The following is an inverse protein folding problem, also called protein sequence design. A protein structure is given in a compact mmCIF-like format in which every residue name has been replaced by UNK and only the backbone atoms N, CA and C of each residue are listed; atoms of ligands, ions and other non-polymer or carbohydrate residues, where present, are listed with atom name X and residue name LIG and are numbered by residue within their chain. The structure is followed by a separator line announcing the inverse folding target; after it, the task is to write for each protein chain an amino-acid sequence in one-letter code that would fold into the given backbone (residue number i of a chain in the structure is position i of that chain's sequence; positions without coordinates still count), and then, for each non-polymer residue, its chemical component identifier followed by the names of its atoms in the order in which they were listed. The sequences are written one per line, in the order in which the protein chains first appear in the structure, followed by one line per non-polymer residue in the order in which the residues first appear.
data_IF_682116159572
#
_entry.id   IF_682116159572
#
_cell.length_a   1.000
_cell.length_b   1.000
_cell.length_c   1.000
_cell.angle_alpha   90.00
_cell.angle_beta   90.00
_cell.angle_gamma   90.00
#
_symmetry.space_group_name_H-M   'P 1'
#
loop_
_entity.id
_entity.type
_entity.pdbx_description
1 polymer ?
#
# COMPACT_ATOMS: atom_id res chain seq x y z
N UNK A 1 -9.04 7.91 11.69
CA UNK A 1 -8.67 7.29 10.03
C UNK A 1 -7.44 6.45 9.65
N UNK A 2 -7.23 5.62 9.19
CA UNK A 2 -6.38 4.85 8.69
C UNK A 2 -5.67 5.55 7.49
N UNK A 3 -4.33 5.83 7.55
CA UNK A 3 -3.30 5.93 6.37
C UNK A 3 -2.83 4.76 5.85
N UNK A 4 -3.47 4.03 4.71
CA UNK A 4 -3.05 2.81 4.08
C UNK A 4 -1.94 2.70 3.07
N UNK A 5 -1.46 3.58 2.95
CA UNK A 5 -0.32 4.02 1.85
C UNK A 5 1.13 5.20 2.23
N UNK A 6 2.16 5.15 3.05
CA UNK A 6 3.00 5.65 3.59
C UNK A 6 4.41 5.38 3.65
N UNK A 7 5.13 6.29 2.63
CA UNK A 7 6.83 5.31 2.73
C UNK A 7 7.46 6.26 4.15
N UNK A 8 8.21 5.26 4.32
CA UNK A 8 9.34 5.56 5.85
C UNK A 8 10.05 6.93 4.96
N UNK A 9 9.80 7.99 6.31
CA UNK A 9 10.81 8.96 5.84
C UNK A 9 12.40 8.51 5.76
N UNK A 10 12.75 9.21 5.11
CA UNK A 10 14.76 9.40 5.29
C UNK A 10 14.87 9.50 6.67
N UNK A 11 15.71 9.05 7.14
CA UNK A 11 16.15 8.58 8.50
C UNK A 11 16.69 10.52 9.15
N UNK A 12 17.68 10.96 7.99
CA UNK A 12 17.54 12.24 8.27
C UNK A 12 16.71 13.56 8.19
N UNK A 13 15.51 13.13 7.86
CA UNK A 13 14.59 13.96 7.88
C UNK A 13 13.42 13.79 9.07
N UNK A 14 13.08 12.93 9.51
CA UNK A 14 11.76 12.27 10.61
C UNK A 14 12.43 11.13 10.90
N UNK A 15 12.02 11.21 12.54
CA UNK A 15 12.01 10.30 13.41
C UNK A 15 10.69 9.67 13.70
N UNK A 16 10.39 8.14 13.56
CA UNK A 16 9.13 7.88 14.55
C UNK A 16 8.38 8.94 15.46
N UNK A 17 8.65 9.32 15.82
CA UNK A 17 8.14 10.75 17.49
C UNK A 17 7.82 12.05 16.61
N UNK A 18 8.39 12.32 15.61
CA UNK A 18 8.02 13.74 14.50
C UNK A 18 6.91 12.97 13.73
N UNK A 19 7.10 12.02 13.36
CA UNK A 19 6.00 11.72 12.75
C UNK A 19 4.71 11.08 13.00
N UNK A 20 4.80 10.81 14.26
CA UNK A 20 3.47 10.39 15.19
C UNK A 20 2.74 11.81 15.52
N UNK A 21 4.01 12.90 15.73
CA UNK A 21 3.09 14.03 15.93
C UNK A 21 1.93 14.80 14.50
N UNK A 22 2.86 14.17 13.22
CA UNK A 22 2.19 14.61 12.26
C UNK A 22 0.42 13.99 11.93
N UNK A 23 0.72 12.83 12.50
CA UNK A 23 -0.41 11.95 12.53
C UNK A 23 -1.16 11.76 13.41
N UNK A 24 -0.96 12.68 14.78
CA UNK A 24 -2.01 13.56 15.17
C UNK A 24 -2.61 14.65 14.72
N UNK A 25 -1.76 15.54 14.36
CA UNK A 25 -2.36 17.04 14.01
C UNK A 25 -3.65 16.66 12.59
N UNK A 26 -2.80 15.38 11.77
CA UNK A 26 -3.69 15.40 10.46
C UNK A 26 -5.09 14.39 11.04
N UNK A 27 -5.24 13.77 12.13
CA UNK A 27 -6.05 12.39 12.71
C UNK A 27 -6.25 11.74 12.34
N UNK A 28 -4.61 10.49 12.10
CA UNK A 28 -4.43 9.66 11.97
C UNK A 28 -4.19 8.98 12.73
N UNK A 29 -5.35 8.03 13.15
CA UNK A 29 -4.63 6.80 14.43
C UNK A 29 -3.79 5.93 13.81
N UNK A 30 -3.73 5.46 12.52
CA UNK A 30 -3.02 4.05 12.22
C UNK A 30 -2.20 4.57 10.97
N UNK A 31 -1.11 4.20 10.30
CA UNK A 31 -0.47 4.55 9.38
C UNK A 31 0.62 2.93 9.05
N UNK A 32 -0.40 2.34 7.45
CA UNK A 32 0.71 1.91 6.97
C UNK A 32 2.15 2.17 5.87
N UNK A 33 3.18 1.74 6.61
CA UNK A 33 4.55 2.20 6.35
C UNK A 33 5.39 1.07 5.91
N UNK A 34 5.95 1.84 4.93
CA UNK A 34 7.00 0.68 3.68
C UNK A 34 8.22 1.82 3.55
N UNK A 35 9.20 0.89 3.48
CA UNK A 35 10.47 1.77 2.92
C UNK A 35 10.57 1.87 1.60
N UNK A 36 11.15 3.28 1.17
CA UNK A 36 11.63 3.34 -0.04
C UNK A 36 13.07 2.74 -0.72
N UNK A 37 13.78 2.66 0.45
CA UNK A 37 15.37 2.42 0.22
C UNK A 37 14.99 0.87 -0.31
N UNK A 38 14.75 -0.14 0.81
CA UNK A 38 14.28 -1.29 0.39
C UNK A 38 13.69 -1.75 -0.95
N UNK A 39 13.47 -0.55 -1.64
CA UNK A 39 12.77 -0.72 -3.16
C UNK A 39 13.94 -0.85 -4.43
N UNK A 40 15.08 -0.24 -3.69
CA UNK A 40 16.28 -0.25 -4.55
C UNK A 40 17.47 -1.01 -3.87
N UNK A 41 17.63 -1.48 -2.98
CA UNK A 41 18.40 -2.45 -2.22
C UNK A 41 19.20 -1.91 -1.18
N UNK A 42 20.25 -2.77 -0.04
CA UNK A 42 19.15 -3.98 -0.24
C UNK A 42 17.84 -4.72 0.84
N UNK A 43 17.16 -5.03 0.41
CA UNK A 43 15.80 -5.50 0.99
C UNK A 43 15.87 -5.68 2.30
N UNK A 44 16.62 -6.96 3.00
CA UNK A 44 16.65 -7.47 4.49
C UNK A 44 17.14 -6.48 5.41
N UNK A 45 18.40 -5.71 5.07
CA UNK A 45 18.65 -4.55 5.94
C UNK A 45 17.29 -3.50 6.27
N UNK A 46 16.73 -2.77 4.21
CA UNK A 46 15.94 -1.63 4.86
C UNK A 46 14.52 -2.26 5.92
N UNK A 47 14.20 -3.96 5.69
CA UNK A 47 13.30 -4.23 6.71
C UNK A 47 13.59 -4.23 8.15
N UNK A 48 14.80 -4.34 8.46
CA UNK A 48 15.35 -4.40 9.85
C UNK A 48 15.41 -2.89 10.11
N UNK A 49 15.63 -2.31 9.34
CA UNK A 49 15.48 -0.27 9.69
C UNK A 49 14.50 -0.26 9.87
N UNK A 50 13.36 -0.40 8.77
CA UNK A 50 11.71 -0.42 8.97
C UNK A 50 11.49 -0.91 10.42
N UNK A 51 11.36 -2.01 11.20
CA UNK A 51 11.34 -2.56 11.68
C UNK A 51 11.76 -2.29 13.00
N UNK A 52 12.93 -1.84 13.23
CA UNK A 52 13.35 -0.63 14.43
C UNK A 52 12.70 0.53 14.81
N UNK A 53 12.25 1.28 13.36
CA UNK A 53 11.63 2.55 12.93
C UNK A 53 10.21 2.75 13.05
N UNK A 54 9.28 1.24 13.45
CA UNK A 54 8.19 1.52 13.80
C UNK A 54 7.63 0.52 15.06
N UNK A 55 9.02 -0.22 15.63
CA UNK A 55 8.95 -0.63 17.18
C UNK A 55 8.17 0.13 18.43
N UNK A 56 8.58 1.14 18.26
CA UNK A 56 8.29 2.49 19.44
C UNK A 56 6.64 2.63 19.59
N UNK A 57 5.87 2.33 18.11
CA UNK A 57 4.47 2.47 18.65
C UNK A 57 3.79 1.85 17.33
N UNK A 58 3.89 0.04 17.76
CA UNK A 58 3.45 -0.80 16.44
C UNK A 58 1.66 -1.01 16.53
N UNK A 59 1.21 -0.21 17.70
CA UNK A 59 -0.39 -0.16 17.48
C UNK A 59 -0.74 0.90 16.62
N UNK A 60 0.10 1.68 16.16
CA UNK A 60 -0.14 3.11 14.94
C UNK A 60 0.68 3.08 13.88
N UNK A 61 1.43 2.16 14.04
CA UNK A 61 2.85 2.14 13.07
C UNK A 61 2.30 0.39 12.30
N UNK A 62 2.36 0.47 11.44
CA UNK A 62 2.18 -0.96 10.66
C UNK A 62 2.93 -0.94 9.68
N UNK A 63 3.94 -1.88 9.37
CA UNK A 63 5.03 -2.41 8.62
C UNK A 63 4.65 -3.26 7.49
N UNK A 64 5.02 -3.07 6.31
CA UNK A 64 4.88 -3.98 4.82
C UNK A 64 6.16 -3.81 4.91
N UNK A 65 6.61 -5.56 5.11
CA UNK A 65 7.89 -5.20 3.96
C UNK A 65 8.16 -5.38 2.58
N UNK A 66 9.30 -5.13 2.13
CA UNK A 66 9.56 -5.37 0.85
C UNK A 66 10.44 -6.48 0.23
N UNK A 67 10.42 -6.99 -0.38
CA UNK A 67 11.18 -7.94 -1.55
C UNK A 67 11.09 -8.01 -2.95
N UNK A 68 12.72 -8.79 -3.19
CA UNK A 68 12.52 -8.43 -4.78
C UNK A 68 12.54 -9.57 -5.10
N UNK A 69 11.35 -10.53 -6.38
CA UNK A 69 11.11 -11.20 -6.67
C UNK A 69 12.03 -11.88 -7.37
N UNK A 70 12.80 -11.53 -7.87
CA UNK A 70 13.86 -12.12 -8.31
C UNK A 70 14.97 -12.93 -7.58
N UNK A 71 14.96 -11.89 -6.42
CA UNK A 71 15.82 -13.08 -5.14
C UNK A 71 15.28 -14.29 -4.97
N UNK A 72 16.08 -15.30 -5.34
CA UNK A 72 15.87 -16.63 -4.63
C UNK A 72 15.17 -16.76 -3.25
N UNK A 73 15.71 -16.13 -2.21
CA UNK A 73 15.61 -15.84 -1.13
C UNK A 73 13.84 -14.85 -0.72
N UNK A 74 13.38 -14.46 -1.53
CA UNK A 74 12.57 -13.37 -1.61
C UNK A 74 11.37 -13.86 -0.44
N UNK A 75 10.77 -15.03 -0.88
CA UNK A 75 10.22 -16.02 0.26
C UNK A 75 10.48 -16.19 1.46
N UNK A 76 11.90 -16.61 1.36
CA UNK A 76 12.20 -16.80 2.89
C UNK A 76 12.59 -15.43 3.67
N UNK A 77 12.60 -14.34 3.01
CA UNK A 77 12.82 -13.31 3.61
C UNK A 77 11.50 -12.40 4.16
N UNK A 78 10.30 -12.99 3.28
CA UNK A 78 8.82 -11.90 3.53
C UNK A 78 8.36 -13.14 4.81
N UNK A 79 8.66 -14.25 4.94
CA UNK A 79 8.34 -15.05 6.08
C UNK A 79 9.02 -14.46 7.47
N UNK A 80 10.28 -14.02 7.03
CA UNK A 80 11.35 -13.93 8.46
C UNK A 80 10.37 -12.49 8.70
N UNK A 81 10.04 -11.84 7.91
CA UNK A 81 9.50 -9.84 8.17
C UNK A 81 8.24 -10.29 8.82
N UNK A 82 7.71 -11.12 8.40
CA UNK A 82 6.18 -11.76 9.18
C UNK A 82 6.37 -11.86 10.54
N UNK A 83 7.11 -13.06 10.85
CA UNK A 83 7.19 -14.20 11.87
C UNK A 83 8.01 -13.20 12.94
N UNK A 84 9.14 -12.49 12.70
CA UNK A 84 9.75 -11.92 13.35
C UNK A 84 9.87 -10.80 13.69
N UNK A 85 9.17 -9.81 12.95
CA UNK A 85 9.38 -8.12 13.13
C UNK A 85 7.60 -7.90 12.87
N UNK A 86 7.01 -9.11 12.75
CA UNK A 86 5.44 -8.87 13.15
C UNK A 86 4.89 -7.97 11.62
N UNK A 87 5.20 -8.02 10.67
CA UNK A 87 5.45 -7.40 9.39
C UNK A 87 3.67 -7.53 8.68
N UNK A 88 2.92 -6.90 8.33
CA UNK A 88 1.29 -7.64 8.39
C UNK A 88 0.88 -6.99 6.88
N UNK A 89 2.22 -7.39 5.85
CA UNK A 89 1.48 -6.68 4.38
C UNK A 89 3.19 -6.73 3.64
N UNK A 90 3.26 -6.73 2.22
CA UNK A 90 4.32 -6.56 1.18
C UNK A 90 4.28 -5.68 0.22
N UNK A 91 5.00 -4.50 0.14
CA UNK A 91 4.97 -3.54 -0.70
C UNK A 91 6.05 -3.57 -1.32
N UNK A 92 5.36 -3.51 -2.88
CA UNK A 92 6.25 -4.10 -4.22
C UNK A 92 6.21 -2.42 -5.46
N UNK A 93 7.45 -2.47 -5.76
CA UNK A 93 7.41 -1.36 -6.92
C UNK A 93 7.64 -2.22 -8.28
N UNK A 94 7.07 -2.40 -9.15
CA UNK A 94 7.66 -2.98 -9.98
C UNK A 94 8.24 -2.32 -10.86
N UNK A 95 7.91 -0.84 -11.34
CA UNK A 95 8.77 0.48 -12.21
C UNK A 95 10.17 0.26 -11.02
N UNK A 96 10.18 0.47 -10.31
CA UNK A 96 11.59 0.80 -9.26
C UNK A 96 12.55 -0.59 -9.43
N UNK A 97 11.85 -1.75 -9.18
CA UNK A 97 12.76 -3.45 -8.61
C UNK A 97 13.10 -3.27 -10.03
N UNK A 98 12.24 -3.00 -11.01
CA UNK A 98 12.90 -3.71 -12.73
C UNK A 98 12.58 -4.62 -12.94
N UNK A 99 10.97 -5.34 -12.50
CA UNK A 99 10.45 -6.52 -12.59
C UNK A 99 8.38 -5.95 -13.03
N UNK A 100 8.21 -7.07 -14.11
CA UNK A 100 6.92 -7.30 -14.49
C UNK A 100 6.06 -7.60 -13.69
N UNK A 101 4.61 -7.55 -13.70
CA UNK A 101 3.45 -8.43 -13.30
C UNK A 101 3.77 -9.74 -13.09
N UNK A 102 3.82 -9.99 -14.70
CA UNK A 102 4.41 -11.48 -15.17
C UNK A 102 5.58 -12.28 -15.08
N UNK A 103 6.97 -11.96 -13.98
CA UNK A 103 7.73 -12.32 -13.64
C UNK A 103 7.58 -13.74 -12.75
N UNK A 104 8.07 -14.83 -12.78
CA UNK A 104 8.52 -15.81 -12.32
C UNK A 104 8.70 -16.09 -10.63
N UNK A 105 9.31 -15.45 -10.76
CA UNK A 105 9.39 -15.14 -9.03
C UNK A 105 8.44 -14.22 -8.33
N UNK A 106 7.87 -13.60 -9.06
CA UNK A 106 6.89 -12.95 -8.29
C UNK A 106 5.19 -13.83 -7.88
N UNK A 107 5.39 -15.15 -8.96
CA UNK A 107 4.59 -15.81 -8.63
C UNK A 107 4.45 -16.39 -7.11
N UNK A 108 6.17 -17.11 -7.05
CA UNK A 108 6.27 -17.33 -5.97
C UNK A 108 6.35 -16.77 -4.29
N UNK A 109 6.26 -15.22 -4.47
CA UNK A 109 6.07 -14.77 -3.34
C UNK A 109 4.65 -14.41 -3.54
N UNK A 110 3.51 -14.24 -4.28
CA UNK A 110 2.46 -14.24 -4.01
C UNK A 110 1.82 -15.62 -3.30
N UNK A 111 2.28 -16.62 -3.21
CA UNK A 111 1.98 -17.47 -3.04
C UNK A 111 2.41 -17.46 -1.65
N UNK A 112 3.68 -17.56 -1.44
CA UNK A 112 4.27 -17.22 0.12
C UNK A 112 3.03 -16.01 0.85
N UNK A 113 2.65 -14.77 0.25
CA UNK A 113 1.86 -13.88 0.89
C UNK A 113 0.55 -14.22 1.19
N UNK A 114 -0.27 -15.33 0.07
CA UNK A 114 -1.27 -15.99 0.21
C UNK A 114 -0.83 -17.00 1.35
N UNK A 115 -0.25 -17.73 1.87
CA UNK A 115 0.16 -18.77 2.90
C UNK A 115 0.25 -17.79 4.11
N UNK A 116 0.46 -16.77 4.77
CA UNK A 116 1.10 -15.65 5.49
C UNK A 116 -0.25 -14.88 5.76
N UNK A 117 -1.56 -15.22 5.08
CA UNK A 117 -2.60 -14.15 5.05
C UNK A 117 -2.03 -13.03 5.03
N UNK A 118 -1.13 -12.27 4.46
CA UNK A 118 -1.25 -11.13 4.18
C UNK A 118 -1.21 -10.20 2.38
N UNK A 119 -1.61 -9.18 2.81
CA UNK A 119 -1.74 -8.28 1.78
C UNK A 119 -0.31 -7.89 0.77
N UNK A 120 -0.57 -7.85 -0.70
CA UNK A 120 0.42 -7.16 -1.35
C UNK A 120 -0.26 -6.20 -1.77
N UNK A 121 0.23 -4.76 -1.64
CA UNK A 121 0.42 -3.43 -1.84
C UNK A 121 1.22 -3.32 -3.11
N UNK A 122 0.95 -3.07 -4.15
CA UNK A 122 1.89 -2.66 -5.38
C UNK A 122 1.73 -1.32 -5.67
N UNK A 123 2.86 -0.60 -6.31
CA UNK A 123 2.78 -0.07 -7.56
C UNK A 123 2.11 0.17 -7.92
N UNK A 124 0.77 0.37 -8.81
CA UNK A 124 0.36 0.15 -10.00
C UNK A 124 0.31 1.84 -10.62
N UNK A 125 -0.39 1.27 -12.00
CA UNK A 125 -0.56 2.68 -13.21
C UNK A 125 0.63 2.85 -14.09
N UNK A 126 1.54 2.10 -13.81
CA UNK A 126 3.03 2.59 -14.79
C UNK A 126 3.14 1.43 -16.19
N UNK A 127 2.49 1.58 -16.91
CA UNK A 127 2.90 0.62 -18.39
C UNK A 127 4.33 0.62 -18.34
N UNK A 128 5.15 -0.65 -18.80
CA UNK A 128 4.26 -2.12 -19.10
C UNK A 128 5.14 -2.77 -17.96
N UNK A 129 5.39 -2.34 -16.66
CA UNK A 129 5.35 -3.15 -15.55
C UNK A 129 4.45 -3.37 -14.38
N UNK A 130 3.43 -2.58 -14.08
CA UNK A 130 2.13 -3.10 -13.38
C UNK A 130 1.18 -1.99 -13.70
N UNK A 131 0.38 -2.42 -14.73
CA UNK A 131 -1.05 -2.10 -15.39
C UNK A 131 -2.25 -2.83 -13.98
N UNK A 132 -3.02 -1.51 -13.59
CA UNK A 132 -4.21 -2.50 -13.02
C UNK A 132 -4.83 -3.83 -13.56
N UNK A 133 -4.99 -3.76 -14.70
CA UNK A 133 -5.58 -5.23 -15.42
C UNK A 133 -4.49 -5.85 -15.83
N UNK A 134 -3.13 -6.34 -15.23
CA UNK A 134 -1.81 -7.30 -15.09
C UNK A 134 -2.07 -7.94 -13.95
N UNK A 135 -2.55 -6.87 -12.85
CA UNK A 135 -2.33 -6.99 -11.17
C UNK A 135 -3.85 -7.93 -11.17
N UNK A 136 -4.82 -7.37 -11.96
CA UNK A 136 -5.79 -8.35 -11.76
C UNK A 136 -5.65 -9.78 -12.50
N UNK A 137 -4.89 -9.52 -13.53
CA UNK A 137 -4.88 -11.15 -13.87
C UNK A 137 -3.72 -11.75 -12.78
N UNK A 138 -2.91 -10.92 -12.43
CA UNK A 138 -2.13 -12.17 -10.95
C UNK A 138 -3.18 -12.57 -10.06
N UNK A 139 -3.79 -11.67 -9.33
CA UNK A 139 -4.68 -11.68 -8.38
C UNK A 139 -5.32 -13.00 -8.63
N UNK A 140 -6.46 -12.97 -9.96
CA UNK A 140 -6.96 -14.42 -10.43
C UNK A 140 -5.91 -15.74 -10.47
N UNK A 141 -5.10 -15.53 -10.47
CA UNK A 141 -4.30 -16.71 -10.36
C UNK A 141 -3.84 -17.09 -8.85
N UNK A 142 -3.81 -16.26 -8.21
CA UNK A 142 -3.76 -16.49 -6.58
C UNK A 142 -4.68 -16.24 -5.68
N UNK A 143 -5.63 -16.77 -5.73
CA UNK A 143 -7.08 -16.08 -4.87
C UNK A 143 -6.80 -16.38 -3.72
N UNK A 144 -5.94 -16.80 -3.27
CA UNK A 144 -5.87 -16.59 -1.45
C UNK A 144 -5.10 -15.33 -0.95
N UNK A 145 -4.79 -14.56 -2.00
CA UNK A 145 -4.08 -13.34 -1.97
C UNK A 145 -4.59 -12.11 -2.60
N UNK A 146 -4.66 -11.04 -1.56
CA UNK A 146 -5.24 -9.55 -1.54
C UNK A 146 -4.13 -9.04 -2.30
N UNK A 147 -4.77 -8.45 -3.27
CA UNK A 147 -3.95 -7.53 -3.89
C UNK A 147 -4.47 -6.00 -3.69
N UNK A 148 -3.78 -5.27 -3.58
CA UNK A 148 -3.99 -3.82 -3.37
C UNK A 148 -3.33 -2.80 -4.88
N UNK A 149 -4.04 -2.47 -5.61
CA UNK A 149 -3.77 -0.93 -6.32
C UNK A 149 -3.57 -0.16 -5.23
N UNK A 150 -2.42 0.51 -5.11
CA UNK A 150 -1.60 1.66 -4.16
C UNK A 150 -2.13 3.31 -5.11
N UNK A 151 -1.95 3.02 -6.18
CA UNK A 151 -2.83 4.44 -6.82
C UNK A 151 -3.75 4.42 -7.38
N UNK A 152 -4.96 3.38 -7.56
CA UNK A 152 -6.01 3.12 -8.65
C UNK A 152 -5.99 3.41 -9.92
N UNK A 153 -4.49 3.26 -10.51
CA UNK A 153 -4.23 3.29 -11.90
C UNK A 153 -3.41 5.18 -12.39
N UNK A 154 -3.31 5.79 -11.19
CA UNK A 154 -2.82 6.74 -11.46
C UNK A 154 -3.37 8.03 -11.89
N UNK A 155 -2.83 8.83 -12.98
CA UNK A 155 -3.55 10.28 -13.75
C UNK A 155 -4.55 8.92 -15.11
N UNK A 156 -3.48 7.84 -15.38
CA UNK A 156 -3.87 7.71 -16.60
C UNK A 156 -4.90 6.34 -17.05
N UNK A 157 -4.57 5.49 -16.11
CA UNK A 157 -5.31 4.06 -15.70
C UNK A 157 -6.54 4.01 -14.83
N UNK A 158 -6.62 5.00 -14.32
CA UNK A 158 -8.14 4.92 -12.87
C UNK A 158 -9.46 3.97 -13.84
N UNK A 159 -9.80 4.35 -14.72
CA UNK A 159 -10.54 3.33 -15.46
C UNK A 159 -10.11 2.07 -15.52
N UNK A 160 -9.15 1.66 -15.89
CA UNK A 160 -8.63 0.04 -15.71
C UNK A 160 -8.42 -0.02 -14.37
N UNK A 161 -8.36 0.60 -13.41
CA UNK A 161 -8.02 0.04 -12.18
C UNK A 161 -9.83 0.08 -11.42
N UNK A 162 -10.65 0.38 -12.41
CA UNK A 162 -12.10 -0.14 -11.73
C UNK A 162 -12.24 -1.42 -12.41
N UNK A 163 -12.13 -1.57 -13.62
CA UNK A 163 -12.26 -1.99 -14.45
C UNK A 163 -11.53 -3.66 -13.55
N UNK A 164 -10.13 -3.54 -12.80
CA UNK A 164 -9.48 -4.37 -12.37
C UNK A 164 -10.43 -5.28 -11.18
N UNK A 165 -10.57 -4.05 -10.48
CA UNK A 165 -11.54 -4.35 -9.05
C UNK A 165 -12.67 -5.16 -8.99
N UNK A 166 -13.31 -4.92 -10.48
CA UNK A 166 -14.72 -5.07 -11.07
C UNK A 166 -14.70 -6.77 -11.40
N UNK A 167 -13.10 -7.14 -11.68
CA UNK A 167 -12.91 -8.31 -12.46
C UNK A 167 -12.24 -9.23 -11.83
N UNK A 168 -12.01 -9.18 -10.68
CA UNK A 168 -11.07 -10.22 -9.84
C UNK A 168 -11.58 -9.66 -8.22
N UNK A 169 -12.68 -10.45 -7.16
CA UNK A 169 -12.50 -10.59 -6.22
C UNK A 169 -11.51 -10.33 -4.77
N UNK A 170 -10.36 -10.15 -5.34
CA UNK A 170 -9.44 -10.44 -4.07
C UNK A 170 -8.44 -9.00 -4.39
N UNK A 171 -8.79 -7.69 -5.39
CA UNK A 171 -8.49 -6.80 -6.19
C UNK A 171 -8.89 -5.91 -4.93
N UNK A 172 -8.26 -4.84 -4.22
CA UNK A 172 -8.35 -4.00 -3.18
C UNK A 172 -7.89 -2.21 -4.14
N UNK A 173 -8.42 -1.43 -3.96
CA UNK A 173 -7.71 -0.02 -4.43
C UNK A 173 -7.83 0.98 -3.45
N UNK A 174 -6.88 0.93 -3.28
CA UNK A 174 -5.99 2.47 -2.36
C UNK A 174 -6.14 3.78 -3.35
N UNK A 175 -6.71 4.78 -2.93
CA UNK A 175 -6.94 6.04 -3.96
C UNK A 175 -5.39 7.06 -3.83
N UNK A 176 -4.85 6.39 -3.19
CA UNK A 176 -3.34 7.63 -2.99
C UNK A 176 -2.74 7.92 -4.51
N UNK A 177 -2.39 9.13 -4.45
CA UNK A 177 -2.03 9.54 -6.09
C UNK A 177 -2.58 10.09 -6.49
N UNK A 178 -4.46 9.01 -6.74
CA UNK A 178 -4.83 9.34 -8.23
C UNK A 178 -6.20 10.65 -7.72
N UNK A 179 -6.08 11.27 -8.73
CA UNK A 179 -7.06 12.85 -9.23
C UNK A 179 -8.08 12.37 -8.48
N UNK A 180 -8.81 13.54 -8.02
CA UNK A 180 -10.47 13.41 -7.30
C UNK A 180 -11.21 13.80 -8.29
N UNK A 181 -11.62 13.71 -9.24
CA UNK A 181 -12.51 13.35 -10.55
C UNK A 181 -12.45 11.68 -10.14
N UNK A 182 -11.33 11.17 -10.50
CA UNK A 182 -11.00 9.46 -10.99
C UNK A 182 -11.11 8.84 -9.47
N UNK A 183 -10.97 9.42 -7.80
CA UNK A 183 -11.58 9.05 -7.07
C UNK A 183 -13.19 9.22 -6.77
N UNK A 184 -14.00 10.43 -7.31
CA UNK A 184 -15.49 10.17 -7.74
C UNK A 184 -16.31 9.12 -8.14
N UNK A 185 -15.20 8.90 -9.67
CA UNK A 185 -15.97 7.82 -10.37
C UNK A 185 -15.31 6.30 -9.80
N UNK A 186 -14.26 6.21 -9.19
CA UNK A 186 -13.89 4.88 -8.08
C UNK A 186 -14.99 4.46 -7.19
N UNK A 187 -15.56 5.37 -6.27
CA UNK A 187 -16.84 5.20 -5.07
C UNK A 187 -17.74 5.38 -5.76
N UNK A 188 -18.10 5.44 -7.20
CA UNK A 188 -19.34 5.24 -7.45
C UNK A 188 -19.70 3.80 -8.07
N UNK A 189 -18.38 3.52 -8.92
CA UNK A 189 -18.93 2.45 -9.22
C UNK A 189 -17.58 0.90 -9.18
N UNK A 190 -17.21 1.31 -7.53
CA UNK A 190 -16.68 -0.26 -6.94
C UNK A 190 -17.31 -0.02 -5.69
N UNK A 191 -17.05 -1.80 -5.12
CA UNK A 191 -17.57 -2.43 -4.37
C UNK A 191 -16.82 -1.67 -3.32
N UNK A 192 -17.93 -0.88 -2.11
CA UNK A 192 -17.23 -0.04 -1.15
C UNK A 192 -16.59 -0.83 -0.07
N UNK A 193 -16.47 -2.18 0.28
CA UNK A 193 -15.52 -2.85 0.61
C UNK A 193 -14.61 -3.29 0.34
N UNK A 194 -13.97 -2.47 -0.91
CA UNK A 194 -12.79 -2.46 -1.48
C UNK A 194 -11.80 -1.68 -1.59
N UNK A 195 -12.35 -0.52 -1.03
CA UNK A 195 -11.95 1.15 -1.40
C UNK A 195 -11.17 1.18 0.20
N UNK A 196 -9.44 1.76 -0.41
CA UNK A 196 -8.94 2.18 0.58
C UNK A 196 -8.49 3.33 0.29
N UNK A 197 -7.84 4.49 1.52
CA UNK A 197 -7.50 5.70 1.38
C UNK A 197 -6.25 5.93 1.53
N UNK A 198 -4.64 6.40 1.32
CA UNK A 198 -4.21 6.88 1.80
C UNK A 198 -3.02 8.28 1.05
N UNK A 199 -2.28 8.50 1.92
CA UNK A 199 -1.68 9.75 1.11
C UNK A 199 -0.82 10.10 0.36
N UNK A 200 -0.02 9.13 0.40
CA UNK A 200 2.02 8.38 -0.57
C UNK A 200 2.35 9.56 0.24
N UNK A 201 2.17 9.94 1.43
CA UNK A 201 3.25 10.71 2.26
C UNK A 201 4.70 9.98 2.14
N UNK A 202 5.43 10.97 3.06
CA UNK A 202 6.93 10.28 3.45
C UNK A 202 8.38 10.52 2.10
N UNK A 203 7.83 10.61 0.90
CA UNK A 203 8.64 10.49 -0.47
C UNK A 203 9.63 11.76 -0.52
N UNK A 204 9.58 12.95 0.27
CA UNK A 204 9.85 14.03 0.18
C UNK A 204 10.91 14.46 1.66
N UNK A 205 11.51 15.45 1.76
CA UNK A 205 11.96 15.69 2.59
C UNK A 205 11.13 16.97 3.14
N UNK A 206 10.45 17.84 2.73
CA UNK A 206 9.12 18.32 3.16
C UNK A 206 8.46 18.18 4.03
N UNK A 207 7.80 18.60 5.24
CA UNK A 207 7.02 18.73 6.24
C UNK A 207 5.72 17.53 5.69
N UNK A 208 6.03 16.31 5.98
CA UNK A 208 4.72 15.20 6.18
C UNK A 208 3.52 15.98 5.79
N UNK A 209 3.08 16.67 6.56
CA UNK A 209 2.02 17.61 6.70
C UNK A 209 1.56 18.13 5.35
N UNK A 210 2.13 19.00 4.53
CA UNK A 210 1.76 19.61 3.26
C UNK A 210 1.00 18.70 2.36
N UNK A 211 1.96 17.69 2.29
CA UNK A 211 1.40 17.10 0.99
C UNK A 211 0.32 15.83 1.60
N UNK A 212 0.22 15.29 2.66
CA UNK A 212 -1.13 14.96 3.14
C UNK A 212 -2.15 15.49 3.36
N UNK A 213 -2.28 16.25 4.23
CA UNK A 213 -2.95 17.43 4.01
C UNK A 213 -3.74 18.59 2.47
N UNK A 214 -3.12 17.85 1.53
CA UNK A 214 -3.79 17.86 0.50
C UNK A 214 -4.44 16.93 -0.04
N UNK A 215 -3.55 15.79 0.18
CA UNK A 215 -4.71 14.50 0.10
C UNK A 215 -6.06 14.20 0.88
N UNK A 216 -6.04 14.83 1.97
CA UNK A 216 -7.01 14.25 3.18
C UNK A 216 -7.79 15.61 2.43
N UNK A 217 -8.02 16.90 2.28
CA UNK A 217 -8.47 17.83 1.67
C UNK A 217 -9.23 17.12 0.11
N UNK A 218 -8.12 16.69 -0.32
CA UNK A 218 -9.34 15.84 -1.91
C UNK A 218 -10.25 14.38 -1.32
N UNK A 219 -9.90 14.08 -0.19
CA UNK A 219 -11.30 13.16 -0.06
C UNK A 219 -12.31 13.71 1.04
N UNK A 220 -11.96 14.67 1.56
CA UNK A 220 -13.11 15.66 2.14
C UNK A 220 -13.96 16.13 1.05
N UNK A 221 -13.16 16.56 0.25
CA UNK A 221 -14.40 16.93 -1.32
C UNK A 221 -14.86 15.91 -2.28
N UNK A 222 -14.38 14.93 -1.56
CA UNK A 222 -15.79 13.81 -2.27
C UNK A 222 -17.10 14.26 -1.88
N UNK A 223 -17.34 14.64 -0.52
CA UNK A 223 -18.62 14.70 -0.33
C UNK A 223 -19.34 12.95 0.23
N UNK A 224 -18.50 12.09 0.33
CA UNK A 224 -18.89 10.94 0.94
C UNK A 224 -19.90 10.70 2.09
N UNK A 225 -20.85 9.79 2.43
CA UNK A 225 -21.45 10.19 3.16
C UNK A 225 -20.94 9.18 4.65
N UNK A 226 -21.10 9.31 5.73
CA UNK A 226 -21.09 8.74 7.03
C UNK A 226 -20.11 7.61 6.61
N UNK A 227 -21.23 6.54 6.20
CA UNK A 227 -20.90 4.90 5.78
C UNK A 227 -19.88 4.93 5.02
N UNK A 228 -19.22 5.81 3.68
CA UNK A 228 -18.70 5.34 3.20
C UNK A 228 -17.15 5.66 3.47
N UNK A 229 -17.63 7.02 4.01
CA UNK A 229 -16.19 7.68 4.95
C UNK A 229 -15.19 6.36 6.29
N UNK A 230 -16.70 5.55 7.03
CA UNK A 230 -16.37 5.05 8.12
C UNK A 230 -15.38 3.74 7.30
N UNK A 231 -16.11 2.96 5.88
CA UNK A 231 -16.04 1.91 5.45
C UNK A 231 -14.47 2.06 5.07
N UNK A 232 -13.90 3.50 4.03
CA UNK A 232 -12.90 3.87 3.48
C UNK A 232 -11.74 3.68 4.80
N UNK A 233 -11.51 4.12 5.83
CA UNK A 233 -10.93 5.14 6.54
C UNK A 233 -10.74 4.57 7.60
N UNK A 234 -11.60 2.97 7.98
CA UNK A 234 -11.68 2.13 8.90
C UNK A 234 -11.59 1.20 8.71
N UNK A 235 -12.99 0.44 8.20
CA UNK A 235 -13.76 -0.92 8.48
C UNK A 235 -12.51 -1.65 7.53
N UNK A 236 -12.46 -0.84 6.12
CA UNK A 236 -11.61 -1.97 5.07
C UNK A 236 -10.70 -2.22 5.40
N UNK A 237 -9.63 -0.78 5.86
CA UNK A 237 -8.12 -0.71 6.01
C UNK A 237 -8.14 -2.34 7.56
N UNK A 238 -8.75 -2.14 8.38
CA UNK A 238 -8.77 -2.96 9.61
C UNK A 238 -9.14 -4.56 8.92
N UNK A 239 -9.54 -4.43 8.31
CA UNK A 239 -10.21 -5.74 7.85
C UNK A 239 -8.97 -6.40 7.08
N UNK A 240 -8.90 -5.85 6.15
CA UNK A 240 -7.95 -6.28 5.26
C UNK A 240 -5.81 -6.33 6.28
N UNK A 241 -6.08 -5.78 7.49
CA UNK A 241 -4.87 -5.98 8.20
C UNK A 241 -5.18 -7.31 9.51
N UNK A 242 -6.25 -7.79 9.48
CA UNK A 242 -6.86 -8.44 10.04
C UNK A 242 -6.90 -10.02 9.83
N UNK A 243 -6.79 -9.85 8.30
CA UNK A 243 -6.81 -11.22 7.49
C UNK A 243 -5.66 -12.04 7.79
#
# INVERSE_FOLDING_TARGET
MIDFHVHQPAAAAYGAAEYLAAMDELGVDLSVVFTYEGLLRPTAAANDSLAAWVAPAPERLVAFATVDPRDPGASAELERCVREHGMRGLKLHPWLQGFSAHDPGLQLVCEAAGALGIPILFHDGTPPFSTPLQLAALARRHPRTQIVLGHGGLHDLWREAIAAVLSAPNVHLCMSGTPGYAMRAIVARCPLERLLFGTDAGLRPEPLQRYAVLRVRQLDELGLDEQQREAILETNPRRLLAA
#
